data_IF_172405808132
#
_entry.id   IF_172405808132
#
_cell.length_a   1.000
_cell.length_b   1.000
_cell.length_c   1.000
_cell.angle_alpha   90.00
_cell.angle_beta   90.00
_cell.angle_gamma   90.00
#
_symmetry.space_group_name_H-M   'P 1'
#
loop_
_entity.id
_entity.type
_entity.pdbx_description
1 polymer ?
#
# COMPACT_ATOMS: atom_id res chain seq x y z
N UNK A 1 6.41 -19.21 1.36
CA UNK A 1 7.10 -18.03 0.42
C UNK A 1 8.14 -18.41 -0.35
N UNK A 2 8.99 -19.64 -0.41
CA UNK A 2 10.37 -20.14 -1.15
C UNK A 2 8.98 -20.68 -2.81
N UNK A 3 8.03 -21.20 -2.76
CA UNK A 3 7.24 -21.74 -3.73
C UNK A 3 6.47 -20.35 -4.18
N UNK A 4 5.98 -19.99 -3.15
CA UNK A 4 5.20 -18.22 -3.53
C UNK A 4 6.55 -17.85 -4.76
N UNK A 5 7.72 -16.98 -4.26
CA UNK A 5 8.41 -16.52 -4.90
C UNK A 5 8.75 -17.22 -6.45
N UNK A 6 9.26 -18.23 -6.53
CA UNK A 6 9.39 -19.35 -7.80
C UNK A 6 8.22 -19.41 -8.59
N UNK A 7 7.11 -19.24 -8.09
CA UNK A 7 5.61 -18.96 -9.18
C UNK A 7 5.98 -17.86 -9.53
N UNK A 8 5.61 -16.43 -8.87
CA UNK A 8 5.94 -15.27 -8.87
C UNK A 8 6.33 -15.01 -9.94
N UNK A 9 8.27 -15.19 -9.68
CA UNK A 9 9.13 -15.22 -11.01
C UNK A 9 9.02 -15.59 -12.14
N UNK A 10 8.00 -16.92 -11.91
CA UNK A 10 7.67 -17.68 -13.34
C UNK A 10 7.02 -17.27 -14.24
N UNK A 11 5.83 -16.42 -13.31
CA UNK A 11 4.83 -16.19 -14.17
C UNK A 11 4.89 -14.27 -14.26
N UNK A 12 6.08 -13.98 -14.08
CA UNK A 12 6.61 -12.48 -14.19
C UNK A 12 7.60 -12.13 -14.55
N UNK A 13 8.67 -12.69 -15.41
CA UNK A 13 9.46 -12.57 -16.01
C UNK A 13 10.01 -11.53 -16.49
N UNK A 14 9.11 -10.36 -16.83
CA UNK A 14 9.71 -9.03 -17.16
C UNK A 14 9.70 -8.18 -15.67
N UNK A 15 9.83 -8.88 -14.60
CA UNK A 15 9.98 -8.18 -13.15
C UNK A 15 11.47 -7.77 -13.06
N UNK A 16 12.00 -6.59 -12.84
CA UNK A 16 12.98 -6.67 -12.80
C UNK A 16 13.54 -6.05 -11.30
N UNK A 17 12.80 -5.16 -10.61
CA UNK A 17 12.65 -4.50 -9.12
C UNK A 17 11.47 -5.49 -8.24
N UNK A 18 11.82 -5.27 -7.27
CA UNK A 18 10.80 -5.80 -6.43
C UNK A 18 10.63 -4.32 -4.68
N UNK A 19 9.73 -3.83 -4.79
CA UNK A 19 9.39 -2.91 -3.48
C UNK A 19 9.27 -3.86 -2.78
N UNK A 20 10.28 -4.02 -1.72
CA UNK A 20 10.24 -4.66 -0.35
C UNK A 20 9.62 -3.15 0.76
N UNK A 21 8.30 -3.53 1.20
CA UNK A 21 8.14 -2.60 1.52
C UNK A 21 7.17 -2.70 3.32
N UNK A 22 7.56 -2.10 4.62
CA UNK A 22 6.40 -1.81 5.50
C UNK A 22 5.82 -0.52 5.22
N UNK A 23 4.34 -0.50 6.07
CA UNK A 23 3.26 1.07 5.98
C UNK A 23 3.95 1.35 7.59
N UNK A 24 4.23 3.03 7.71
CA UNK A 24 4.23 3.60 8.51
C UNK A 24 2.75 3.91 9.48
N UNK A 25 2.54 4.86 10.76
CA UNK A 25 1.23 5.21 11.12
C UNK A 25 0.34 5.99 10.38
N UNK A 26 1.36 6.56 9.34
CA UNK A 26 0.59 7.59 8.23
C UNK A 26 -0.26 6.81 7.31
N UNK A 27 -0.06 5.45 6.79
CA UNK A 27 -0.56 4.76 5.97
C UNK A 27 0.66 5.18 4.58
N UNK A 28 1.72 5.92 5.06
CA UNK A 28 2.86 5.80 4.07
C UNK A 28 4.10 4.40 3.92
N UNK A 29 3.75 3.99 2.48
CA UNK A 29 4.85 3.00 2.67
C UNK A 29 6.28 3.45 2.46
N UNK A 30 6.55 2.71 3.19
CA UNK A 30 8.08 2.77 3.34
C UNK A 30 9.25 1.35 2.92
N UNK A 31 10.32 1.67 2.44
CA UNK A 31 10.89 0.50 1.86
C UNK A 31 12.27 0.96 0.76
N UNK A 32 12.31 -0.29 0.30
CA UNK A 32 13.59 -0.31 -0.76
C UNK A 32 13.36 -1.10 -1.54
N UNK A 33 13.53 -0.45 -2.62
CA UNK A 33 13.48 -1.33 -4.61
C UNK A 33 14.74 -2.34 -4.35
N UNK A 34 13.88 -3.74 -4.58
CA UNK A 34 14.96 -4.99 -4.58
C UNK A 34 15.52 -5.36 -6.27
N UNK A 35 16.70 -5.51 -6.78
CA UNK A 35 16.69 -6.29 -7.92
C UNK A 35 16.63 -7.74 -7.42
N UNK A 36 15.42 -8.19 -8.69
CA UNK A 36 15.07 -8.96 -8.58
C UNK A 36 15.60 -10.43 -8.08
N UNK A 37 17.57 -10.26 -8.66
CA UNK A 37 18.29 -11.48 -8.14
C UNK A 37 18.35 -11.53 -6.40
N UNK A 38 18.21 -10.41 -6.01
CA UNK A 38 18.18 -10.37 -4.22
C UNK A 38 17.00 -11.32 -3.65
N UNK A 39 16.13 -11.34 -3.94
CA UNK A 39 14.54 -11.67 -3.31
C UNK A 39 14.80 -12.72 -2.41
N UNK A 40 15.71 -14.03 -2.97
CA UNK A 40 15.78 -15.01 -1.90
C UNK A 40 17.06 -14.35 -0.81
N UNK A 41 17.72 -14.04 -0.82
CA UNK A 41 18.50 -13.06 0.09
C UNK A 41 17.53 -12.30 1.59
N UNK A 42 16.94 -11.61 1.21
CA UNK A 42 15.80 -11.39 1.62
C UNK A 42 14.54 -11.78 2.18
N UNK A 43 14.44 -12.96 1.65
CA UNK A 43 13.84 -14.34 2.54
C UNK A 43 14.24 -14.82 3.66
N UNK A 44 15.58 -14.91 3.16
CA UNK A 44 16.87 -15.65 4.23
C UNK A 44 16.98 -14.95 5.06
N UNK A 45 17.20 -13.74 5.20
CA UNK A 45 18.01 -12.35 6.10
C UNK A 45 17.37 -11.27 6.34
N UNK A 46 16.28 -11.43 5.80
CA UNK A 46 14.78 -10.27 5.96
C UNK A 46 15.92 -8.76 5.71
N UNK A 47 15.62 -7.75 5.50
CA UNK A 47 15.94 -6.40 5.00
C UNK A 47 15.76 -5.72 6.24
N UNK A 48 17.31 -5.11 6.36
CA UNK A 48 17.54 -3.90 7.71
C UNK A 48 16.50 -2.86 6.59
N UNK A 49 15.79 -1.88 7.64
CA UNK A 49 15.41 -1.03 7.83
C UNK A 49 15.70 0.24 9.53
N UNK A 50 15.61 1.57 9.31
CA UNK A 50 15.51 2.13 10.69
C UNK A 50 14.52 1.92 11.37
N UNK A 51 14.62 2.05 12.45
CA UNK A 51 13.10 1.61 13.35
C UNK A 51 12.63 3.09 13.34
N UNK A 52 13.37 4.28 12.99
CA UNK A 52 12.96 5.79 13.02
C UNK A 52 11.69 5.27 11.75
N UNK A 53 12.54 4.97 10.65
CA UNK A 53 11.08 5.14 9.45
C UNK A 53 9.95 4.57 9.84
N UNK A 54 9.17 4.19 11.11
CA UNK A 54 8.03 3.92 11.14
C UNK A 54 7.26 5.09 12.02
N UNK A 55 8.69 5.73 12.78
CA UNK A 55 8.32 7.00 13.78
C UNK A 55 8.11 8.44 13.06
N UNK A 56 7.87 7.93 12.15
CA UNK A 56 7.94 9.67 11.22
C UNK A 56 6.13 10.17 11.30
N UNK A 57 6.29 12.09 11.44
CA UNK A 57 5.07 12.86 11.30
C UNK A 57 4.37 12.56 9.66
N UNK A 58 3.57 13.15 9.77
CA UNK A 58 2.54 13.23 8.08
C UNK A 58 3.59 14.38 7.52
N UNK A 59 4.01 14.53 8.26
CA UNK A 59 5.71 15.74 7.38
C UNK A 59 6.95 14.72 6.67
N UNK A 60 6.94 13.81 7.52
CA UNK A 60 8.10 13.30 7.22
C UNK A 60 9.26 13.24 8.00
N UNK A 61 8.53 14.24 9.45
CA UNK A 61 10.16 14.67 10.41
C UNK A 61 10.24 13.55 11.46
N UNK A 62 11.00 13.06 12.03
CA UNK A 62 10.94 12.04 13.46
C UNK A 62 10.59 13.11 14.76
N UNK A 63 9.70 12.00 14.94
CA UNK A 63 8.85 12.21 16.43
C UNK A 63 9.70 12.14 17.57
N UNK A 64 10.47 13.34 17.84
CA UNK A 64 10.85 12.77 19.31
C UNK A 64 10.50 12.18 20.41
N UNK A 65 9.84 11.19 20.95
CA UNK A 65 9.60 10.57 21.91
C UNK A 65 9.96 8.76 21.11
N UNK A 66 9.78 9.24 19.96
CA UNK A 66 9.79 7.75 19.01
C UNK A 66 11.51 7.91 18.71
N UNK A 67 12.19 8.36 18.52
CA UNK A 67 13.06 8.81 18.18
C UNK A 67 14.34 8.86 19.21
N UNK A 68 15.10 7.35 18.85
CA UNK A 68 16.58 6.83 19.74
C UNK A 68 17.53 7.60 20.49
N UNK A 69 17.79 7.98 21.47
CA UNK A 69 18.49 8.52 21.76
C UNK A 69 19.89 8.03 21.82
N UNK A 70 19.89 6.98 21.22
CA UNK A 70 21.32 6.33 21.09
C UNK A 70 21.59 5.82 19.49
N UNK A 71 21.31 6.73 18.50
CA UNK A 71 21.17 6.43 16.82
C UNK A 71 20.00 5.53 16.57
N UNK A 72 20.36 5.71 14.87
CA UNK A 72 19.18 5.30 14.46
C UNK A 72 19.55 3.55 14.57
N UNK A 73 18.69 2.76 15.46
CA UNK A 73 18.93 0.99 15.55
C UNK A 73 18.10 0.66 14.29
N UNK A 74 18.60 0.03 13.37
CA UNK A 74 17.91 -1.14 12.58
C UNK A 74 17.17 -2.23 13.53
N UNK A 75 15.84 -2.55 12.39
CA UNK A 75 15.28 -3.66 12.73
C UNK A 75 14.93 -4.27 11.54
N UNK A 76 14.63 -5.30 11.38
CA UNK A 76 14.81 -6.59 10.30
C UNK A 76 13.24 -6.40 10.21
N UNK A 77 13.17 -6.35 8.28
CA UNK A 77 11.84 -6.67 7.63
C UNK A 77 11.98 -8.20 7.16
N UNK A 78 10.83 -8.40 7.36
CA UNK A 78 10.84 -10.11 7.90
C UNK A 78 9.43 -10.08 6.56
N UNK A 79 9.42 -11.01 5.25
CA UNK A 79 8.48 -10.92 4.18
C UNK A 79 7.50 -11.70 5.01
N UNK A 80 5.99 -11.45 4.56
CA UNK A 80 4.50 -11.67 4.88
C UNK A 80 4.31 -12.09 3.86
N UNK A 81 4.12 -13.56 4.33
CA UNK A 81 3.73 -14.76 3.02
C UNK A 81 2.21 -14.01 2.34
N UNK A 82 2.02 -14.46 1.25
CA UNK A 82 1.51 -14.61 0.19
C UNK A 82 0.97 -13.03 0.05
N UNK A 83 1.74 -12.04 -0.06
CA UNK A 83 2.17 -10.66 -0.13
C UNK A 83 3.02 -10.59 -1.47
N UNK A 84 3.58 -11.13 -2.17
CA UNK A 84 4.34 -10.99 -3.05
C UNK A 84 3.33 -10.71 -4.69
N UNK A 85 3.49 -9.65 -5.20
CA UNK A 85 2.23 -9.30 -5.92
C UNK A 85 2.94 -8.57 -7.21
N UNK A 86 2.64 -8.79 -8.56
CA UNK A 86 3.11 -7.42 -9.61
C UNK A 86 2.51 -5.94 -9.45
N UNK A 87 3.56 -5.30 -9.57
CA UNK A 87 2.72 -3.92 -9.22
C UNK A 87 2.48 -3.44 -10.93
N UNK A 88 0.98 -2.94 -11.66
CA UNK A 88 0.84 -2.67 -12.90
C UNK A 88 1.35 -1.43 -13.05
N UNK A 89 1.85 -0.90 -14.01
CA UNK A 89 1.96 0.48 -14.31
C UNK A 89 1.54 0.47 -15.27
N UNK A 90 1.54 2.06 -16.19
CA UNK A 90 0.98 2.02 -17.54
C UNK A 90 2.18 1.49 -18.31
N UNK A 91 3.32 1.15 -17.87
CA UNK A 91 4.28 0.74 -19.01
C UNK A 91 4.42 -0.69 -18.73
N UNK A 92 3.43 -1.41 -17.42
CA UNK A 92 2.87 -2.75 -17.82
C UNK A 92 3.77 -3.63 -16.44
N UNK A 93 3.74 -4.78 -16.33
CA UNK A 93 4.49 -5.46 -15.22
C UNK A 93 5.58 -5.60 -15.02
N UNK A 94 6.46 -4.53 -14.85
CA UNK A 94 7.93 -4.56 -14.67
C UNK A 94 8.61 -4.61 -13.07
N UNK A 95 7.69 -4.31 -11.94
CA UNK A 95 8.08 -4.34 -10.71
C UNK A 95 7.21 -5.19 -10.07
N UNK A 96 7.70 -5.81 -9.08
CA UNK A 96 6.67 -6.51 -8.02
C UNK A 96 6.52 -5.81 -6.42
N UNK A 97 6.01 -6.16 -5.31
CA UNK A 97 5.27 -5.33 -4.17
C UNK A 97 5.53 -7.12 -3.23
N UNK A 98 6.40 -6.48 -2.59
CA UNK A 98 6.61 -7.40 -0.92
C UNK A 98 6.45 -7.46 0.19
N UNK A 99 5.45 -7.30 0.58
CA UNK A 99 4.47 -6.78 2.23
C UNK A 99 5.86 -7.18 2.88
N UNK A 100 6.20 -6.21 4.06
CA UNK A 100 7.03 -6.62 5.04
C UNK A 100 6.58 -6.45 5.96
N UNK A 101 6.78 -6.76 7.76
CA UNK A 101 6.88 -6.72 8.66
C UNK A 101 7.87 -6.89 9.82
N UNK A 102 8.48 -5.50 10.96
CA UNK A 102 9.77 -5.51 11.37
C UNK A 102 9.09 -6.26 12.52
N UNK A 103 10.31 -7.05 13.14
CA UNK A 103 10.87 -7.10 13.91
C UNK A 103 12.54 -7.11 14.71
N UNK A 104 12.41 -7.17 15.83
CA UNK A 104 13.70 -6.67 17.07
C UNK A 104 14.74 -7.58 16.42
N UNK A 105 16.03 -7.39 17.25
CA UNK A 105 17.01 -8.28 17.04
C UNK A 105 17.17 -9.25 17.78
N UNK A 106 16.35 -9.63 18.73
CA UNK A 106 15.69 -10.84 19.29
C UNK A 106 14.63 -11.79 18.36
N UNK A 107 13.85 -10.96 17.09
CA UNK A 107 13.16 -11.92 16.24
C UNK A 107 11.71 -11.78 16.94
N UNK A 108 11.70 -11.25 18.07
CA UNK A 108 10.19 -10.38 18.49
C UNK A 108 9.38 -9.41 17.93
N UNK A 109 8.23 -9.40 17.90
CA UNK A 109 7.35 -8.13 17.29
C UNK A 109 7.42 -6.86 17.85
N UNK A 110 8.16 -5.88 16.24
CA UNK A 110 8.63 -4.71 16.83
C UNK A 110 7.14 -3.63 16.73
N UNK A 111 6.53 -3.33 18.10
CA UNK A 111 5.55 -2.54 18.13
C UNK A 111 5.11 -1.17 17.87
N UNK A 112 6.70 -0.84 17.29
CA UNK A 112 6.73 0.64 16.25
C UNK A 112 5.68 -0.03 14.77
N UNK A 113 5.70 -1.05 14.30
CA UNK A 113 5.06 -1.79 13.23
C UNK A 113 3.45 -1.84 13.50
N UNK A 114 2.76 -0.84 12.74
CA UNK A 114 1.20 -0.92 12.73
C UNK A 114 0.54 -2.38 12.32
N UNK A 115 1.30 -3.39 11.72
CA UNK A 115 1.18 -4.69 11.34
C UNK A 115 1.05 -5.42 12.83
N UNK A 116 2.23 -5.22 13.35
CA UNK A 116 2.73 -6.25 14.53
C UNK A 116 1.44 -5.53 15.58
N UNK A 117 1.09 -4.52 15.92
CA UNK A 117 -0.37 -3.81 16.46
C UNK A 117 -1.62 -4.72 16.00
N UNK A 118 -1.34 -4.64 15.02
CA UNK A 118 -3.01 -5.19 13.83
C UNK A 118 -2.94 -6.24 14.42
N UNK A 119 -1.55 -7.48 14.68
CA UNK A 119 -1.65 -9.08 14.56
C UNK A 119 -1.63 -9.22 16.39
N UNK A 120 -1.68 -8.56 17.12
CA UNK A 120 -1.68 -8.46 18.53
C UNK A 120 -2.86 -8.31 18.74
N UNK A 121 -3.66 -7.28 18.15
CA UNK A 121 -5.25 -6.95 18.48
C UNK A 121 -6.05 -8.54 17.77
N UNK A 122 -5.50 -8.76 16.95
CA UNK A 122 -6.36 -10.24 16.40
C UNK A 122 -5.93 -11.23 17.01
N UNK A 123 -5.50 -11.69 17.74
CA UNK A 123 -4.85 -12.73 19.04
C UNK A 123 -6.19 -12.47 19.89
N UNK A 124 -6.09 -11.67 20.05
CA UNK A 124 -7.50 -11.36 21.48
C UNK A 124 -9.06 -11.04 21.11
N UNK A 125 -8.57 -10.98 19.51
CA UNK A 125 -10.33 -11.85 19.37
C UNK A 125 -10.35 -13.45 19.10
N UNK A 126 -8.91 -13.95 18.60
CA UNK A 126 -8.74 -15.28 17.92
C UNK A 126 -8.69 -16.44 19.24
N UNK A 127 -8.47 -15.24 20.79
CA UNK A 127 -8.09 -16.38 22.14
C UNK A 127 -10.11 -16.29 22.80
N UNK A 128 -10.75 -15.19 22.13
CA UNK A 128 -11.82 -15.39 22.36
C UNK A 128 -12.89 -16.23 21.38
N UNK A 129 -12.86 -17.10 20.35
CA UNK A 129 -13.46 -17.57 19.38
C UNK A 129 -13.73 -15.92 18.32
N UNK A 130 -13.39 -15.03 18.68
CA UNK A 130 -14.28 -14.11 17.52
C UNK A 130 -13.32 -14.11 16.09
N UNK A 131 -14.43 -13.80 15.36
CA UNK A 131 -13.58 -13.42 14.02
C UNK A 131 -13.75 -12.03 13.67
N UNK A 132 -13.01 -10.81 13.90
CA UNK A 132 -13.34 -9.80 12.90
C UNK A 132 -13.90 -9.43 11.27
N UNK A 133 -14.74 -8.91 11.27
CA UNK A 133 -15.15 -8.76 9.42
C UNK A 133 -15.14 -7.43 9.15
N UNK A 134 -14.28 -6.65 8.66
CA UNK A 134 -13.82 -5.83 8.23
C UNK A 134 -14.01 -5.29 6.63
N UNK A 135 -14.19 -4.09 6.05
CA UNK A 135 -14.47 -3.75 4.51
C UNK A 135 -13.27 -2.23 4.77
N UNK A 136 -12.91 -2.01 3.93
CA UNK A 136 -12.75 -0.78 3.28
C UNK A 136 -13.35 -0.09 2.36
N UNK A 137 -13.26 0.97 2.48
CA UNK A 137 -14.27 1.99 1.34
C UNK A 137 -13.10 3.03 1.63
N UNK A 138 -12.61 3.23 0.35
CA UNK A 138 -11.44 4.17 -0.57
C UNK A 138 -12.32 5.54 -1.28
N UNK A 139 -12.45 6.32 -0.77
CA UNK A 139 -12.75 7.75 -1.06
C UNK A 139 -11.84 8.68 -1.60
N UNK A 140 -11.53 9.43 -2.62
CA UNK A 140 -10.51 10.43 -2.95
C UNK A 140 -11.26 10.97 -4.21
N UNK A 141 -10.08 12.69 -4.59
CA UNK A 141 -10.44 13.23 -5.13
C UNK A 141 -9.48 13.11 -6.15
N UNK A 142 -9.76 12.73 -7.60
CA UNK A 142 -8.67 13.17 -8.92
C UNK A 142 -9.12 14.78 -9.14
N UNK A 143 -7.88 15.01 -8.89
CA UNK A 143 -7.20 16.73 -9.15
C UNK A 143 -6.74 16.64 -10.44
N UNK A 144 -6.96 17.69 -11.03
CA UNK A 144 -6.16 18.20 -12.82
C UNK A 144 -4.87 18.46 -12.20
N UNK A 145 -3.67 17.94 -12.92
CA UNK A 145 -2.83 18.59 -13.01
C UNK A 145 -1.50 19.69 -13.04
N UNK A 146 -0.97 20.32 -11.89
CA UNK A 146 -1.62 20.98 -11.25
C UNK A 146 -0.20 22.25 -12.85
N UNK A 147 0.33 21.40 -13.75
CA UNK A 147 1.37 21.45 -14.81
C UNK A 147 0.66 21.66 -16.05
N UNK A 148 -0.56 21.50 -16.15
CA UNK A 148 -1.76 21.69 -17.17
C UNK A 148 -2.40 22.76 -16.84
N UNK A 149 -2.22 23.62 -17.00
CA UNK A 149 -3.47 25.19 -17.69
C UNK A 149 -4.51 25.49 -17.13
N UNK A 150 -5.07 25.09 -15.57
CA UNK A 150 -5.76 25.81 -14.91
C UNK A 150 -4.99 25.68 -13.21
N UNK A 151 -5.77 26.62 -12.63
CA UNK A 151 -5.71 26.71 -10.70
C UNK A 151 -6.30 26.06 -10.53
N UNK A 152 -6.32 25.10 -9.76
CA UNK A 152 -6.41 23.90 -8.58
C UNK A 152 -8.17 24.46 -8.11
N UNK A 153 -8.25 25.56 -8.31
CA UNK A 153 -9.54 26.56 -7.80
C UNK A 153 -10.55 26.25 -8.94
N UNK A 154 -10.36 26.42 -9.97
CA UNK A 154 -11.29 26.69 -11.48
C UNK A 154 -11.39 25.56 -11.76
N UNK A 155 -10.62 24.70 -11.35
CA UNK A 155 -11.11 22.96 -11.56
C UNK A 155 -12.44 22.28 -10.70
N UNK A 156 -12.14 22.81 -9.68
CA UNK A 156 -13.31 22.75 -8.44
C UNK A 156 -14.26 23.34 -8.42
N UNK A 157 -14.44 24.59 -9.11
CA UNK A 157 -15.64 25.30 -9.06
C UNK A 157 -16.21 25.07 -10.37
N UNK A 158 -15.37 24.92 -11.14
CA UNK A 158 -16.03 23.39 -12.86
C UNK A 158 -16.89 22.52 -12.51
N UNK A 159 -16.83 21.49 -11.37
CA UNK A 159 -17.04 20.52 -10.65
C UNK A 159 -18.54 20.75 -9.81
N UNK A 160 -18.49 21.94 -8.83
CA UNK A 160 -19.36 22.21 -8.40
C UNK A 160 -20.83 22.84 -8.73
N UNK A 161 -20.30 23.17 -9.97
CA UNK A 161 -21.65 23.40 -11.39
C UNK A 161 -22.19 22.08 -11.84
N UNK A 162 -21.54 21.13 -11.65
CA UNK A 162 -22.20 19.87 -12.39
C UNK A 162 -23.56 18.79 -11.19
N UNK A 163 -23.20 19.91 -9.78
CA UNK A 163 -24.36 19.48 -8.59
C UNK A 163 -25.48 18.31 -8.86
N UNK A 164 -26.10 17.70 -10.35
CA UNK A 164 -26.99 16.59 -10.34
C UNK A 164 -26.38 15.53 -11.06
N UNK A 165 -25.15 14.87 -10.88
CA UNK A 165 -23.78 14.13 -11.13
C UNK A 165 -23.47 12.95 -9.76
N UNK A 166 -24.67 12.95 -9.25
CA UNK A 166 -24.41 12.38 -7.64
C UNK A 166 -24.77 10.61 -8.33
N UNK A 167 -24.06 9.83 -8.23
CA UNK A 167 -24.25 8.23 -8.83
C UNK A 167 -24.07 8.05 -10.35
N UNK A 168 -24.15 9.28 -11.11
CA UNK A 168 -23.87 9.37 -12.64
C UNK A 168 -22.75 8.47 -13.24
N UNK A 169 -23.35 7.08 -14.31
CA UNK A 169 -22.44 6.49 -14.58
C UNK A 169 -21.60 7.24 -15.57
N UNK A 170 -21.89 7.56 -16.39
CA UNK A 170 -21.18 8.48 -17.62
C UNK A 170 -19.85 9.60 -17.11
N UNK A 171 -20.28 9.73 -16.08
CA UNK A 171 -19.02 10.78 -15.01
C UNK A 171 -17.56 9.47 -15.16
N UNK A 172 -18.34 7.67 -14.30
CA UNK A 172 -17.30 7.38 -14.19
C UNK A 172 -15.95 6.78 -15.98
N UNK A 173 -17.21 6.76 -16.92
CA UNK A 173 -17.02 6.89 -18.53
C UNK A 173 -15.71 7.77 -18.34
N UNK A 174 -15.52 8.93 -17.82
CA UNK A 174 -14.91 9.83 -18.55
C UNK A 174 -13.25 9.49 -17.83
N UNK A 175 -13.26 8.38 -16.71
CA UNK A 175 -12.26 8.19 -15.65
C UNK A 175 -11.61 6.58 -16.50
N UNK A 176 -12.59 6.15 -17.15
CA UNK A 176 -12.47 4.74 -17.67
C UNK A 176 -11.15 4.03 -17.83
N UNK A 177 -10.31 4.89 -18.48
CA UNK A 177 -8.33 4.46 -18.33
C UNK A 177 -7.98 4.58 -16.83
N UNK A 178 -8.36 4.99 -16.06
CA UNK A 178 -7.63 5.07 -14.70
C UNK A 178 -8.17 3.28 -14.03
N UNK A 179 -9.85 3.87 -14.13
CA UNK A 179 -10.78 2.67 -13.39
C UNK A 179 -10.38 0.96 -13.85
N UNK A 180 -10.48 1.47 -14.76
CA UNK A 180 -9.52 -0.24 -15.84
C UNK A 180 -8.11 -0.45 -14.87
N UNK A 181 -7.42 0.07 -14.98
CA UNK A 181 -5.55 -0.30 -14.36
C UNK A 181 -6.32 -0.57 -12.80
N UNK A 182 -7.08 0.03 -12.28
CA UNK A 182 -7.70 0.13 -10.86
C UNK A 182 -7.90 -1.55 -10.79
N UNK A 183 -9.49 -1.78 -11.31
CA UNK A 183 -9.73 -3.00 -11.81
C UNK A 183 -8.81 -4.21 -12.34
N UNK A 184 -7.64 -4.27 -13.04
CA UNK A 184 -6.71 -4.98 -13.45
C UNK A 184 -5.75 -5.28 -12.05
N UNK A 185 -5.81 -3.91 -11.29
CA UNK A 185 -4.41 -4.17 -10.36
C UNK A 185 -5.12 -4.78 -8.86
N UNK A 186 -6.24 -4.62 -8.74
CA UNK A 186 -7.47 -5.50 -7.93
C UNK A 186 -7.44 -7.12 -8.42
N UNK A 187 -7.54 -7.63 -9.30
CA UNK A 187 -7.60 -8.97 -10.34
C UNK A 187 -6.31 -9.49 -10.08
N UNK A 188 -5.24 -8.69 -10.17
CA UNK A 188 -3.45 -9.12 -10.70
C UNK A 188 -3.28 -9.48 -8.91
N UNK A 189 -3.59 -8.52 -8.52
CA UNK A 189 -3.10 -8.02 -6.69
C UNK A 189 -4.22 -9.37 -5.92
N UNK A 190 -5.00 -9.49 -6.28
CA UNK A 190 -6.35 -11.09 -5.53
C UNK A 190 -6.78 -10.02 -4.50
N UNK A 191 -7.08 -8.88 -4.69
CA UNK A 191 -7.58 -7.60 -4.20
C UNK A 191 -9.49 -7.83 -4.36
N UNK A 192 -10.20 -7.95 -3.49
CA UNK A 192 -11.68 -8.32 -3.55
C UNK A 192 -12.00 -6.60 -3.42
N UNK A 193 -13.34 -6.03 -4.31
CA UNK A 193 -13.67 -5.13 -4.29
C UNK A 193 -15.15 -5.34 -4.50
N UNK A 194 -16.17 -4.66 -4.17
CA UNK A 194 -17.56 -4.82 -4.43
C UNK A 194 -17.93 -3.79 -5.83
N UNK A 195 -17.43 -2.52 -5.86
CA UNK A 195 -17.84 -1.66 -6.41
C UNK A 195 -17.18 -0.45 -6.65
N UNK A 196 -17.45 0.59 -7.78
CA UNK A 196 -17.42 1.84 -7.58
C UNK A 196 -18.22 2.74 -7.83
N UNK A 197 -18.38 3.94 -7.49
CA UNK A 197 -19.08 4.52 -7.74
C UNK A 197 -18.65 6.52 -7.56
N UNK A 198 -19.75 7.02 -8.10
CA UNK A 198 -19.51 8.82 -8.46
C UNK A 198 -20.20 9.58 -7.25
N UNK A 199 -19.43 9.98 -6.33
CA UNK A 199 -19.97 10.70 -5.61
C UNK A 199 -20.16 12.36 -5.08
N UNK A 200 -20.24 12.89 -4.97
CA UNK A 200 -20.72 14.69 -5.32
C UNK A 200 -19.28 14.82 -5.99
N UNK A 201 -18.31 14.84 -5.46
CA UNK A 201 -16.85 15.44 -6.30
C UNK A 201 -16.19 14.54 -5.87
N UNK A 202 -16.26 12.77 -5.28
CA UNK A 202 -14.84 11.37 -5.14
C UNK A 202 -15.65 10.75 -5.75
N UNK A 203 -14.57 9.63 -6.22
CA UNK A 203 -14.38 8.14 -6.61
C UNK A 203 -14.69 7.51 -5.27
N UNK A 204 -15.66 6.69 -5.16
CA UNK A 204 -15.69 5.94 -4.09
C UNK A 204 -15.65 4.33 -4.45
N UNK A 205 -14.65 3.86 -3.73
CA UNK A 205 -14.38 1.95 -4.02
C UNK A 205 -14.94 1.41 -2.84
N UNK A 206 -15.89 0.28 -2.53
CA UNK A 206 -15.82 -0.05 -1.01
C UNK A 206 -15.54 -1.70 -1.83
N UNK A 207 -15.24 -2.56 -0.53
CA UNK A 207 -14.93 -4.05 -0.54
C UNK A 207 -15.86 -4.68 0.08
#
# INVERSE_FOLDING_TARGET
>A
MQREVELFLKAYPSVEMIEALITDCNGVARGKWIPRGKIQSILDDGLKLPKSALGLDIWGRDIPELAHANGDIDGYCMAVEDSLKPVLTPRGTDQGQLIMTMVDETGAPYMGDPRQILAKVLEGFSERNLKPCMAAELEFYLLPDPGRDKPLRESLDSLDTLGGNLYALNELDHHSEMLDLLRETFKTQDLPYEGIIKELSLIHISE
#
